data_IF_010454162390
#
_entry.id   IF_010454162390
#
_cell.length_a   1.000
_cell.length_b   1.000
_cell.length_c   1.000
_cell.angle_alpha   90.00
_cell.angle_beta   90.00
_cell.angle_gamma   90.00
#
_symmetry.space_group_name_H-M   'P 1'
#
loop_
_entity.id
_entity.type
_entity.pdbx_description
1 polymer ?
#
# COMPACT_ATOMS: atom_id res chain seq x y z
N UNK A 1 -1.17 7.65 -13.42
CA UNK A 1 -2.11 6.17 -13.53
C UNK A 1 -2.35 5.72 -12.20
N UNK A 2 -3.63 6.46 -12.14
CA UNK A 2 -4.12 5.94 -10.31
C UNK A 2 -4.81 4.81 -11.04
N UNK A 3 -4.80 3.51 -9.94
CA UNK A 3 -5.71 2.48 -9.72
C UNK A 3 -6.57 2.90 -8.72
N UNK A 4 -7.87 3.86 -9.25
CA UNK A 4 -9.17 4.02 -8.39
C UNK A 4 -9.74 2.78 -8.17
N UNK A 5 -9.44 2.65 -6.52
CA UNK A 5 -10.71 1.79 -6.18
C UNK A 5 -10.43 2.26 -4.43
N UNK A 6 -12.10 2.15 -4.09
CA UNK A 6 -12.51 2.59 -3.43
C UNK A 6 -12.41 1.65 -2.31
N UNK A 7 -11.58 2.58 -0.60
CA UNK A 7 -11.64 1.17 0.08
C UNK A 7 -13.37 0.59 1.20
N UNK A 8 -13.22 -0.67 0.35
CA UNK A 8 -14.60 -1.08 0.88
C UNK A 8 -14.18 -2.07 2.16
N UNK A 9 -14.36 -1.68 3.32
CA UNK A 9 -13.26 -2.57 4.77
C UNK A 9 -14.58 -3.45 5.52
N UNK A 10 -14.34 -4.46 5.70
CA UNK A 10 -15.44 -5.55 6.37
C UNK A 10 -14.70 -5.23 8.03
N UNK A 11 -15.82 -4.98 8.74
CA UNK A 11 -15.50 -5.10 10.20
C UNK A 11 -14.76 -5.89 10.86
N UNK A 12 -14.50 -6.73 10.76
CA UNK A 12 -13.32 -7.66 10.71
C UNK A 12 -12.10 -7.76 10.68
N UNK A 13 -11.36 -7.88 11.51
CA UNK A 13 -9.81 -7.43 11.28
C UNK A 13 -9.07 -8.65 11.25
N UNK A 14 -9.18 -8.86 9.39
CA UNK A 14 -8.34 -10.11 8.60
C UNK A 14 -7.61 -9.35 8.10
N UNK A 15 -5.96 -9.81 7.57
CA UNK A 15 -5.18 -9.59 7.07
C UNK A 15 -5.47 -9.07 5.42
N UNK A 16 -6.36 -10.22 5.16
CA UNK A 16 -6.66 -9.43 3.88
C UNK A 16 -7.70 -8.28 3.21
N UNK A 17 -7.80 -7.67 4.25
CA UNK A 17 -8.37 -6.30 4.32
C UNK A 17 -7.14 -5.15 3.80
N UNK A 18 -6.06 -5.61 4.92
CA UNK A 18 -5.16 -4.51 3.81
C UNK A 18 -4.82 -4.39 2.10
N UNK A 19 -4.68 -5.16 1.48
CA UNK A 19 -4.94 -5.28 0.16
C UNK A 19 -6.02 -3.94 -0.24
N UNK A 20 -7.14 -3.45 -0.17
CA UNK A 20 -8.86 -2.68 -0.09
C UNK A 20 -8.29 -1.47 0.48
N UNK A 21 -6.89 -1.21 1.26
CA UNK A 21 -6.11 0.00 1.91
C UNK A 21 -5.22 0.89 0.95
N UNK A 22 -4.41 -0.65 0.70
CA UNK A 22 -3.26 -0.03 0.25
C UNK A 22 -2.68 -0.31 -1.38
N UNK A 23 -4.09 -1.53 -1.84
CA UNK A 23 -3.89 -1.86 -3.14
C UNK A 23 -4.05 -1.30 -3.95
N UNK A 24 -4.33 0.01 -4.19
CA UNK A 24 -4.65 0.98 -5.31
C UNK A 24 -3.02 1.70 -5.42
N UNK A 25 -2.67 2.11 -4.05
CA UNK A 25 -1.45 2.45 -4.58
C UNK A 25 -0.12 1.24 -5.04
N UNK A 26 -0.27 0.04 -4.76
CA UNK A 26 0.43 -1.10 -5.09
C UNK A 26 0.47 -1.24 -6.99
N UNK A 27 -0.77 -1.59 -7.02
CA UNK A 27 -0.79 -1.15 -8.31
C UNK A 27 -0.59 -0.34 -9.36
N UNK A 28 -0.61 0.74 -8.88
CA UNK A 28 0.20 1.63 -9.30
C UNK A 28 1.84 2.15 -9.25
N UNK A 29 1.93 1.58 -8.28
CA UNK A 29 3.88 1.18 -8.39
C UNK A 29 4.33 0.38 -9.13
N UNK A 30 3.15 -0.80 -9.29
CA UNK A 30 3.32 -1.91 -10.40
C UNK A 30 3.40 -1.53 -12.31
N UNK A 31 2.30 -0.60 -12.15
CA UNK A 31 1.75 -0.70 -13.54
C UNK A 31 3.25 1.00 -13.67
N UNK A 32 3.77 1.42 -13.17
CA UNK A 32 5.20 2.61 -13.50
C UNK A 32 6.36 1.64 -13.55
N UNK A 33 6.59 0.15 -12.88
CA UNK A 33 7.30 -0.38 -13.17
C UNK A 33 6.91 -1.18 -14.80
N UNK A 34 6.46 -1.57 -14.82
CA UNK A 34 5.79 -2.11 -16.09
C UNK A 34 6.39 -1.62 -17.35
N UNK A 35 5.77 -0.13 -17.09
CA UNK A 35 5.91 1.17 -18.31
C UNK A 35 7.62 1.27 -18.21
N UNK A 36 8.68 1.45 -17.08
CA UNK A 36 9.71 1.78 -17.24
C UNK A 36 10.58 0.32 -17.41
N UNK A 37 9.96 -1.18 -18.22
CA UNK A 37 10.32 -2.16 -18.36
C UNK A 37 11.04 -2.85 -17.22
N UNK A 38 10.20 -3.09 -16.30
CA UNK A 38 10.13 -3.88 -15.37
C UNK A 38 10.53 -3.51 -14.35
N UNK A 39 11.37 -1.78 -14.37
CA UNK A 39 12.69 -1.34 -13.36
C UNK A 39 11.41 -1.48 -12.32
N UNK A 40 12.35 -2.30 -11.33
CA UNK A 40 11.91 -1.99 -9.60
C UNK A 40 12.29 -1.02 -9.12
N UNK A 41 12.93 0.24 -9.50
CA UNK A 41 13.83 0.98 -8.77
C UNK A 41 12.42 2.33 -8.81
N UNK A 42 11.51 2.30 -10.01
CA UNK A 42 10.18 3.39 -10.32
C UNK A 42 9.58 2.81 -8.87
N UNK A 43 9.25 1.49 -9.05
CA UNK A 43 7.77 1.00 -7.84
C UNK A 43 8.16 1.58 -6.66
N UNK A 44 9.26 1.44 -6.11
CA UNK A 44 9.69 1.98 -4.73
C UNK A 44 9.68 3.42 -4.65
N UNK A 45 10.20 4.24 -5.80
CA UNK A 45 9.89 5.83 -5.54
C UNK A 45 8.69 6.24 -5.80
N UNK A 46 7.46 5.21 -6.13
CA UNK A 46 6.27 5.44 -6.27
C UNK A 46 5.93 5.48 -4.46
N UNK A 47 6.26 4.03 -4.16
CA UNK A 47 5.63 3.86 -2.69
C UNK A 47 6.15 5.25 -1.64
N UNK A 48 7.38 5.55 -1.96
CA UNK A 48 7.75 7.00 -1.27
C UNK A 48 7.09 8.15 -1.38
N UNK A 49 6.17 8.20 -3.05
CA UNK A 49 5.93 9.07 -2.98
C UNK A 49 4.39 9.27 -2.27
N UNK A 50 3.92 7.80 -1.97
CA UNK A 50 2.42 7.31 -1.84
C UNK A 50 2.78 7.33 -0.12
N UNK A 51 3.56 7.37 0.47
CA UNK A 51 3.45 7.19 1.86
C UNK A 51 3.95 8.82 2.59
N UNK A 52 4.64 9.62 1.24
CA UNK A 52 4.52 11.09 1.74
C UNK A 52 2.86 11.95 1.51
N UNK A 53 2.25 11.14 0.78
CA UNK A 53 0.81 11.76 0.56
C UNK A 53 0.11 10.98 1.37
N UNK A 54 0.27 10.30 2.31
CA UNK A 54 -0.50 9.67 2.99
C UNK A 54 -0.76 10.36 4.18
N UNK A 55 -2.16 10.52 4.61
CA UNK A 55 -2.72 11.25 5.72
C UNK A 55 -2.74 10.12 6.67
N UNK A 56 -2.78 11.00 8.00
CA UNK A 56 -2.90 9.96 9.51
C UNK A 56 -4.16 9.31 9.86
N UNK A 57 -4.96 10.06 9.08
CA UNK A 57 -6.55 8.95 9.29
C UNK A 57 -6.17 7.70 8.29
N UNK A 58 -5.35 7.63 7.68
CA UNK A 58 -5.25 6.42 6.05
C UNK A 58 -4.29 5.43 7.61
N UNK A 59 -3.37 5.77 8.10
CA UNK A 59 -2.09 5.09 8.70
C UNK A 59 -3.17 4.79 10.09
N UNK A 60 -3.84 5.01 10.83
CA UNK A 60 -5.16 5.13 11.80
C UNK A 60 -5.86 4.29 11.45
N UNK A 61 -6.40 3.87 10.11
CA UNK A 61 -7.45 2.83 9.80
C UNK A 61 -6.29 1.24 9.54
N UNK A 62 -5.29 1.43 8.81
CA UNK A 62 -4.42 0.96 8.55
C UNK A 62 -3.98 -0.11 9.54
N UNK A 63 -3.55 0.52 10.90
CA UNK A 63 -2.98 -0.06 12.17
C UNK A 63 -4.23 -0.87 13.19
N UNK A 64 -5.57 -0.89 12.58
CA UNK A 64 -6.62 -1.16 12.93
C UNK A 64 -6.71 -2.73 12.16
N UNK A 65 -5.89 -3.40 11.05
CA UNK A 65 -5.69 -4.54 10.61
C UNK A 65 -4.48 -4.95 10.84
N UNK A 66 -4.54 -6.34 10.67
CA UNK A 66 -3.27 -7.33 10.91
C UNK A 66 -2.23 -6.35 9.49
N UNK A 67 -0.67 -6.72 9.78
CA UNK A 67 0.27 -6.71 8.82
C UNK A 67 -0.20 -7.34 7.51
N UNK A 68 0.39 -6.99 6.31
CA UNK A 68 -0.25 -7.34 4.98
C UNK A 68 0.09 -9.03 5.31
N UNK A 69 -0.61 -9.78 4.43
CA UNK A 69 -0.04 -11.30 4.71
C UNK A 69 0.88 -11.55 3.28
N UNK A 70 1.39 -12.90 3.48
CA UNK A 70 2.16 -13.34 2.21
C UNK A 70 1.51 -13.27 1.07
N UNK A 71 2.22 -13.55 -0.17
CA UNK A 71 1.81 -14.26 -1.59
C UNK A 71 1.24 -12.65 -2.39
N UNK A 72 0.44 -13.19 -3.36
CA UNK A 72 0.12 -11.88 -4.51
C UNK A 72 1.44 -11.40 -5.55
N UNK A 73 2.38 -12.18 -5.32
CA UNK A 73 3.21 -11.74 -6.57
C UNK A 73 3.82 -10.58 -6.33
N UNK A 74 4.57 -10.13 -7.06
CA UNK A 74 5.29 -8.53 -7.10
C UNK A 74 4.37 -7.50 -6.38
N UNK A 75 3.25 -7.64 -7.28
CA UNK A 75 1.72 -6.46 -6.37
C UNK A 75 2.02 -7.14 -4.65
N UNK A 76 2.02 -8.12 -4.54
CA UNK A 76 1.73 -8.36 -2.97
C UNK A 76 2.91 -7.90 -2.25
N UNK A 77 4.33 -7.98 -2.94
CA UNK A 77 5.40 -7.67 -2.19
C UNK A 77 5.81 -6.00 -2.21
N UNK A 78 4.75 -5.40 -3.28
CA UNK A 78 4.60 -3.38 -2.83
C UNK A 78 3.29 -3.27 -1.73
N UNK A 79 2.88 -4.31 -1.74
CA UNK A 79 1.48 -3.90 -0.56
C UNK A 79 2.06 -4.10 0.14
N UNK A 80 3.43 -5.02 0.64
CA UNK A 80 4.04 -5.35 1.87
C UNK A 80 4.62 -4.18 2.51
N UNK A 81 5.58 -3.87 1.18
CA UNK A 81 6.55 -2.53 1.42
C UNK A 81 6.01 -1.19 1.57
N UNK A 82 5.21 -0.79 1.55
CA UNK A 82 3.83 0.20 1.90
C UNK A 82 3.29 -0.04 3.18
N UNK A 83 2.88 -1.02 3.23
CA UNK A 83 2.18 -1.54 4.31
C UNK A 83 3.40 -1.19 5.72
N UNK A 84 4.54 -1.65 6.00
CA UNK A 84 5.86 -1.79 6.65
C UNK A 84 6.02 -0.14 6.66
N UNK A 85 6.42 1.24 5.35
CA UNK A 85 6.69 2.04 6.23
C UNK A 85 5.55 2.94 6.10
N UNK A 86 4.48 2.69 6.19
CA UNK A 86 3.22 3.39 6.78
C UNK A 86 3.30 3.04 7.90
N UNK A 87 3.05 1.95 8.43
CA UNK A 87 2.90 1.83 9.96
C UNK A 87 4.28 2.31 10.39
N UNK A 88 5.45 2.29 10.25
CA UNK A 88 7.09 3.08 11.05
C UNK A 88 6.19 4.37 10.79
N UNK A 89 5.48 4.95 10.60
CA UNK A 89 5.80 6.72 10.55
C UNK A 89 5.03 6.50 11.93
N UNK A 90 5.70 7.43 12.71
CA UNK A 90 5.74 8.13 14.31
C UNK A 90 4.51 9.54 13.77
N UNK A 91 3.07 9.04 14.11
CA UNK A 91 1.92 10.34 13.87
C UNK A 91 2.41 11.10 14.76
N UNK A 92 2.36 12.03 14.84
CA UNK A 92 2.61 13.13 15.48
C UNK A 92 0.92 13.84 15.84
N UNK A 93 0.84 13.65 17.60
CA UNK A 93 -0.34 14.03 17.92
C UNK A 93 -1.28 15.45 17.54
#
# INVERSE_FOLDING_TARGET
>A
MSAAGSAYLHPLAKATQVKHILGAGAYAARAAELVAGDDRSVGVKYLEQAVLSATPVVVDVLKRFPTAPSGGGRVGELIRMLDFDLRSLTIAE
#
